data_IF_074688545405
#
_entry.id   IF_074688545405
#
_cell.length_a   1.000
_cell.length_b   1.000
_cell.length_c   1.000
_cell.angle_alpha   90.00
_cell.angle_beta   90.00
_cell.angle_gamma   90.00
#
_symmetry.space_group_name_H-M   'P 1'
#
loop_
_entity.id
_entity.type
_entity.pdbx_description
1 polymer ?
#
# COMPACT_ATOMS: atom_id res chain seq x y z
N UNK A 1 2.83 6.54 12.47
CA UNK A 1 2.91 5.42 13.54
C UNK A 1 3.57 4.17 12.78
N UNK A 2 4.25 3.89 13.64
CA UNK A 2 5.27 2.65 13.23
C UNK A 2 4.13 1.03 13.32
N UNK A 3 4.35 0.86 12.12
CA UNK A 3 3.80 -1.33 12.27
C UNK A 3 4.71 -2.32 11.94
N UNK A 4 4.62 -3.16 12.89
CA UNK A 4 5.57 -4.12 12.56
C UNK A 4 4.44 -5.08 12.07
N UNK A 5 4.80 -5.91 10.49
CA UNK A 5 4.57 -6.59 9.58
C UNK A 5 4.73 -8.11 10.59
N UNK A 6 3.46 -8.45 10.69
CA UNK A 6 3.45 -10.21 11.80
C UNK A 6 2.99 -10.97 10.16
N UNK A 7 3.29 -12.42 10.44
CA UNK A 7 2.61 -13.17 9.93
C UNK A 7 1.49 -13.33 9.59
N UNK A 8 1.03 -13.40 8.36
CA UNK A 8 0.01 -13.50 7.83
C UNK A 8 -0.60 -11.99 7.28
N UNK A 9 -0.11 -11.09 7.81
CA UNK A 9 -0.43 -9.08 7.12
C UNK A 9 -0.55 -9.13 6.01
N UNK A 10 -1.43 -8.31 5.38
CA UNK A 10 -1.42 -7.94 3.85
C UNK A 10 -1.42 -6.38 4.35
N UNK A 11 -1.08 -5.35 3.29
CA UNK A 11 -1.24 -4.22 3.28
C UNK A 11 -2.91 -3.85 3.44
N UNK A 12 -3.52 -4.65 2.04
CA UNK A 12 -5.17 -4.53 2.97
C UNK A 12 -5.79 -5.23 4.15
N UNK A 13 -5.36 -5.86 5.12
CA UNK A 13 -5.41 -6.56 6.62
C UNK A 13 -4.57 -5.14 7.35
N UNK A 14 -3.86 -4.75 7.16
CA UNK A 14 -3.12 -3.96 7.75
C UNK A 14 -3.80 -2.46 7.78
N UNK A 15 -4.64 -1.78 6.98
CA UNK A 15 -5.10 -0.38 6.24
C UNK A 15 -6.82 -0.54 7.04
N UNK A 16 -7.25 -2.14 7.53
CA UNK A 16 -8.45 -2.04 7.70
C UNK A 16 -8.33 -2.23 9.09
N UNK A 17 -7.42 -2.45 9.80
CA UNK A 17 -7.18 -2.49 11.60
C UNK A 17 -7.90 -1.07 11.62
N UNK A 18 -8.54 -1.06 12.81
CA UNK A 18 -9.55 0.05 13.14
C UNK A 18 -7.93 1.55 14.09
N UNK A 19 -6.54 0.98 14.42
CA UNK A 19 -5.58 1.37 14.53
C UNK A 19 -4.50 1.87 13.44
N UNK A 20 -5.29 1.90 12.61
CA UNK A 20 -4.55 2.69 11.04
C UNK A 20 -5.46 3.47 10.48
N UNK A 21 -6.33 3.01 9.71
CA UNK A 21 -7.30 4.21 8.65
C UNK A 21 -8.58 3.07 9.08
N UNK A 22 -8.81 2.64 9.13
CA UNK A 22 -9.91 1.60 9.62
C UNK A 22 -10.75 1.54 8.43
N UNK A 23 -9.80 1.42 7.13
CA UNK A 23 -10.35 1.59 5.67
C UNK A 23 -9.26 0.34 5.01
N UNK A 24 -9.78 -0.46 4.06
CA UNK A 24 -8.98 -1.60 3.76
C UNK A 24 -8.81 -1.41 2.26
N UNK A 25 -9.42 -0.22 1.68
CA UNK A 25 -8.89 0.56 0.58
C UNK A 25 -7.57 1.58 0.49
N UNK A 26 -7.39 2.13 2.05
CA UNK A 26 -6.24 2.77 1.78
C UNK A 26 -4.75 2.23 1.96
N UNK A 27 -4.67 1.27 1.88
CA UNK A 27 -3.50 -0.02 1.86
C UNK A 27 -2.57 1.18 0.70
N UNK A 28 -2.87 1.15 -0.31
CA UNK A 28 -2.05 2.21 -1.49
C UNK A 28 -1.02 3.44 -0.80
N UNK A 29 -1.71 4.09 0.21
CA UNK A 29 -0.91 5.17 1.22
C UNK A 29 0.29 4.56 2.03
N UNK A 30 0.28 3.44 2.28
CA UNK A 30 1.51 2.33 3.33
C UNK A 30 2.02 1.91 2.64
N UNK A 31 1.90 1.52 1.27
CA UNK A 31 2.46 1.67 -0.01
C UNK A 31 3.56 2.64 -0.28
N UNK A 32 3.03 3.83 -0.81
CA UNK A 32 3.47 5.06 -1.52
C UNK A 32 4.53 5.51 0.03
N UNK A 33 3.91 5.50 1.22
CA UNK A 33 4.84 5.83 2.61
C UNK A 33 6.04 4.94 2.36
N UNK A 34 6.32 3.89 2.60
CA UNK A 34 7.55 2.92 2.40
C UNK A 34 7.83 2.17 1.20
N UNK A 35 7.45 3.21 -0.41
CA UNK A 35 7.80 2.42 -1.00
C UNK A 35 9.45 2.00 -1.27
N UNK A 36 10.47 2.50 -0.62
CA UNK A 36 11.72 2.04 -0.16
C UNK A 36 12.04 0.87 0.54
N UNK A 37 10.84 -0.01 1.29
CA UNK A 37 10.84 -0.50 1.77
C UNK A 37 10.13 -2.08 1.37
N UNK A 38 9.01 -1.42 0.64
CA UNK A 38 8.04 -2.52 -0.18
C UNK A 38 8.49 -2.53 -1.56
N UNK A 39 9.21 -3.53 -2.45
CA UNK A 39 9.14 -3.47 -3.79
C UNK A 39 7.71 -3.94 -4.18
N UNK A 40 7.19 -4.59 -4.24
CA UNK A 40 5.98 -5.03 -4.51
C UNK A 40 4.62 -5.28 -3.18
N UNK A 41 3.86 -4.65 -3.67
CA UNK A 41 2.22 -4.49 -2.65
C UNK A 41 1.99 -5.56 -2.00
N UNK A 42 2.20 -6.69 -2.74
CA UNK A 42 1.71 -8.30 -2.27
C UNK A 42 2.86 -8.85 -1.51
N UNK A 43 4.12 -8.45 -1.78
CA UNK A 43 5.03 -8.76 -0.92
C UNK A 43 5.97 -8.48 0.39
N UNK A 44 5.03 -8.65 1.08
CA UNK A 44 5.58 -8.28 2.19
C UNK A 44 5.82 -9.28 3.62
N UNK A 45 6.91 -9.43 3.70
CA UNK A 45 7.64 -10.11 4.78
C UNK A 45 7.78 -9.58 6.67
N UNK A 46 6.77 -10.81 7.60
CA UNK A 46 7.22 -10.53 8.74
C UNK A 46 8.44 -9.72 9.13
N UNK A 47 8.23 -9.01 10.15
CA UNK A 47 9.79 -7.91 10.54
C UNK A 47 9.86 -7.14 9.56
N UNK A 48 9.61 -6.79 8.80
CA UNK A 48 9.52 -5.11 8.47
C UNK A 48 8.74 -4.42 9.14
N UNK A 49 9.09 -3.18 9.34
CA UNK A 49 8.75 -1.97 10.35
C UNK A 49 8.08 -0.45 9.02
N UNK A 50 6.87 -0.89 8.97
CA UNK A 50 5.93 0.30 7.86
C UNK A 50 5.72 1.68 8.94
N UNK A 51 5.62 2.60 8.40
CA UNK A 51 5.27 3.98 8.71
C UNK A 51 3.60 4.23 8.03
N UNK A 52 2.85 4.08 8.84
CA UNK A 52 1.77 4.37 8.36
C UNK A 52 1.11 6.03 8.98
N UNK A 53 1.18 6.59 8.36
CA UNK A 53 0.68 8.32 8.65
C UNK A 53 -1.16 8.27 9.00
N UNK A 54 -1.22 8.16 10.52
CA UNK A 54 -3.09 8.12 10.43
C UNK A 54 -3.72 8.99 10.29
N UNK A 55 -3.05 10.17 10.36
CA UNK A 55 -3.83 11.72 9.32
C UNK A 55 -3.71 11.95 7.77
N UNK A 56 -3.53 11.07 6.68
CA UNK A 56 -3.41 11.52 5.56
C UNK A 56 -4.44 12.58 5.39
N UNK A 57 -3.89 13.33 4.25
CA UNK A 57 -4.78 14.24 3.46
C UNK A 57 -5.87 13.61 3.08
N UNK A 58 -7.42 14.40 3.06
CA UNK A 58 -8.77 14.34 2.52
C UNK A 58 -8.14 13.27 0.42
N UNK A 59 -6.89 14.41 -0.31
CA UNK A 59 -7.24 13.97 -1.33
C UNK A 59 -6.25 12.88 -1.81
N UNK A 60 -4.67 12.43 -0.55
CA UNK A 60 -4.26 10.97 -0.27
C UNK A 60 -5.28 10.31 -0.28
N UNK A 61 -5.75 10.01 0.58
CA UNK A 61 -6.69 9.10 0.55
C UNK A 61 -8.19 8.72 -0.31
N UNK A 62 -8.66 9.72 -0.69
CA UNK A 62 -9.36 9.34 -2.51
C UNK A 62 -8.60 9.10 -3.27
N UNK A 63 -7.34 9.77 -3.75
CA UNK A 63 -6.48 8.55 -4.23
C UNK A 63 -6.09 7.57 -3.96
N UNK A 64 -5.94 7.02 -2.86
CA UNK A 64 -5.31 5.61 -2.33
C UNK A 64 -6.82 4.81 -2.50
N UNK A 65 -8.04 5.24 -2.10
CA UNK A 65 -9.20 4.31 -2.17
C UNK A 65 -10.04 4.26 -3.39
N UNK A 66 -9.60 5.38 -4.60
CA UNK A 66 -9.52 5.27 -5.97
C UNK A 66 -8.53 3.79 -7.14
N UNK A 67 -7.42 4.05 -6.66
CA UNK A 67 -6.47 3.14 -7.26
C UNK A 67 -6.91 1.69 -6.40
N UNK A 68 -7.25 1.61 -5.01
CA UNK A 68 -7.57 0.37 -4.45
C UNK A 68 -9.20 -0.47 -4.98
N UNK A 69 -9.92 0.57 -5.51
CA UNK A 69 -10.98 -0.30 -6.32
C UNK A 69 -10.91 -0.17 -7.62
N UNK A 70 -9.77 0.58 -8.61
CA UNK A 70 -9.56 0.35 -9.51
C UNK A 70 -8.52 -0.36 -10.25
N UNK A 71 -7.83 -0.92 -9.04
CA UNK A 71 -6.55 -2.31 -10.06
C UNK A 71 -6.83 -3.08 -10.36
N UNK A 72 -8.16 -3.92 -9.75
CA UNK A 72 -8.77 -5.31 -10.83
C UNK A 72 -8.76 -6.27 -9.41
N UNK A 73 -8.94 -7.66 -9.99
CA UNK A 73 -8.62 -9.03 -8.95
C UNK A 73 -7.43 -9.40 -8.78
N UNK A 74 -6.73 -9.18 -7.13
CA UNK A 74 -5.71 -9.68 -6.74
C UNK A 74 -4.77 -10.69 -7.73
N UNK A 75 -3.94 -9.93 -8.44
CA UNK A 75 -2.95 -11.45 -8.95
C UNK A 75 -1.63 -11.31 -8.53
N UNK A 76 -1.49 -13.10 -8.02
CA UNK A 76 -0.24 -13.08 -7.06
C UNK A 76 1.14 -13.19 -8.03
N UNK A 77 2.03 -12.02 -7.74
CA UNK A 77 3.19 -12.44 -8.58
C UNK A 77 3.81 -11.46 -9.36
N UNK A 78 3.35 -10.41 -9.62
CA UNK A 78 4.35 -9.63 -10.59
C UNK A 78 3.36 -8.04 -9.74
N UNK A 79 4.79 -7.25 -9.66
CA UNK A 79 4.27 -5.55 -9.26
C UNK A 79 3.39 -5.15 -10.88
N UNK A 80 2.03 -4.98 -10.14
CA UNK A 80 1.14 -4.08 -11.10
C UNK A 80 1.52 -3.21 -11.66
N UNK A 81 1.21 -3.18 -13.01
CA UNK A 81 1.15 -1.74 -13.40
C UNK A 81 0.62 -0.43 -13.08
N UNK A 82 -0.83 -1.02 -12.53
CA UNK A 82 -1.81 0.07 -11.86
C UNK A 82 -0.75 0.76 -10.20
N UNK A 83 -0.22 -0.08 -9.82
CA UNK A 83 0.85 0.30 -8.85
C UNK A 83 1.82 1.22 -9.01
N UNK A 84 2.36 0.99 -10.38
CA UNK A 84 3.62 2.26 -10.42
C UNK A 84 2.76 3.06 -11.02
N UNK A 85 1.98 3.06 -11.57
CA UNK A 85 1.30 4.27 -11.96
C UNK A 85 0.55 5.13 -11.32
N UNK A 86 0.02 4.75 -10.15
CA UNK A 86 -0.24 5.35 -8.61
C UNK A 86 0.58 6.28 -8.23
N UNK A 87 2.37 5.39 -8.29
CA UNK A 87 3.02 5.77 -7.37
C UNK A 87 4.10 7.10 -8.45
N UNK A 88 2.77 7.08 -10.04
CA UNK A 88 3.63 8.68 -10.56
C UNK A 88 4.58 8.57 -11.56
N UNK A 89 4.53 6.85 -12.20
CA UNK A 89 5.39 6.64 -13.06
C UNK A 89 5.81 7.41 -13.93
N UNK A 90 7.51 7.02 -13.58
CA UNK A 90 8.63 7.33 -14.48
C UNK A 90 9.98 6.51 -14.17
N UNK A 91 9.39 5.19 -14.68
CA UNK A 91 10.37 4.32 -15.41
C UNK A 91 11.01 4.38 -16.14
N UNK A 92 12.25 5.28 -16.71
CA UNK A 92 12.89 5.13 -17.59
C UNK A 92 13.50 3.55 -17.46
N UNK A 93 12.96 3.11 -18.44
CA UNK A 93 13.10 1.49 -18.73
C UNK A 93 15.02 1.65 -19.49
N UNK A 94 15.71 2.22 -19.20
CA UNK A 94 16.95 2.32 -19.98
C UNK A 94 17.22 0.90 -20.76
#
# INVERSE_FOLDING_TARGET
>A
MQYEVVRGDSLWAISGKAETYSDPYMWPLIYKTNRDKIKDADLIYPGQNFTVDRNPSAGDAQMAIDHARNRGAWSIGVVEESDRHYLGGSLELK
#
